data_IF_892921974385
#
_entry.id   IF_892921974385
#
_cell.length_a   1.000
_cell.length_b   1.000
_cell.length_c   1.000
_cell.angle_alpha   90.00
_cell.angle_beta   90.00
_cell.angle_gamma   90.00
#
_symmetry.space_group_name_H-M   'P 1'
#
loop_
_entity.id
_entity.type
_entity.pdbx_description
1 polymer ?
#
# COMPACT_ATOMS: atom_id res chain seq x y z
N UNK A 1 2.94 7.85 -11.95
CA UNK A 1 3.77 6.32 -11.43
C UNK A 1 4.96 6.21 -10.31
N UNK A 2 4.71 6.51 -9.46
CA UNK A 2 5.87 6.23 -8.37
C UNK A 2 5.05 5.55 -7.04
N UNK A 3 5.71 4.05 -7.08
CA UNK A 3 5.64 3.06 -5.76
C UNK A 3 5.84 4.02 -4.12
N UNK A 4 4.83 4.08 -3.31
CA UNK A 4 4.35 5.35 -2.59
C UNK A 4 4.71 3.66 -1.74
N UNK A 5 5.76 3.63 -0.81
CA UNK A 5 5.99 2.35 0.21
C UNK A 5 5.79 3.33 1.75
N UNK A 6 4.84 3.21 2.17
CA UNK A 6 3.89 3.84 3.67
C UNK A 6 4.28 2.71 4.59
N UNK A 7 5.45 2.59 5.47
CA UNK A 7 5.87 1.56 6.88
C UNK A 7 4.84 2.37 7.91
N UNK A 8 4.18 3.62 8.22
CA UNK A 8 3.53 3.89 9.49
C UNK A 8 2.82 5.14 9.28
N UNK A 9 1.65 4.92 9.69
CA UNK A 9 0.26 5.88 9.53
C UNK A 9 0.79 7.31 10.22
N UNK A 10 1.53 7.45 10.58
CA UNK A 10 1.65 9.19 10.73
C UNK A 10 2.23 9.96 10.22
N UNK A 11 2.68 9.15 8.44
CA UNK A 11 3.15 10.02 7.72
C UNK A 11 1.84 10.05 6.43
N UNK A 12 1.04 9.37 6.56
CA UNK A 12 -0.04 9.04 5.67
C UNK A 12 -0.62 10.41 5.02
N UNK A 13 -0.36 11.63 5.46
CA UNK A 13 -1.02 13.06 5.28
C UNK A 13 -0.16 13.17 4.18
N UNK A 14 1.33 13.63 4.83
CA UNK A 14 2.28 13.92 3.73
C UNK A 14 2.97 12.73 2.70
N UNK A 15 1.93 11.80 2.62
CA UNK A 15 2.33 10.80 1.62
C UNK A 15 1.09 11.40 0.40
N UNK A 16 -0.13 11.42 1.27
CA UNK A 16 -1.37 11.58 0.68
C UNK A 16 -1.08 13.37 -0.51
N UNK A 17 -0.33 13.94 0.15
CA UNK A 17 -0.42 15.18 -0.37
C UNK A 17 0.30 14.92 -1.39
N UNK A 18 1.21 14.13 -2.19
CA UNK A 18 2.00 13.66 -3.38
C UNK A 18 0.98 12.50 -4.28
N UNK A 19 0.25 12.05 -3.86
CA UNK A 19 -0.44 10.97 -4.54
C UNK A 19 -1.06 11.41 -5.98
N UNK A 20 -1.25 10.38 -7.14
CA UNK A 20 -1.73 11.01 -7.98
C UNK A 20 -2.37 10.03 -8.61
N UNK A 21 -3.23 9.82 -10.05
CA UNK A 21 -4.30 9.27 -10.05
C UNK A 21 -3.19 7.69 -10.68
N UNK A 22 -2.25 7.73 -11.09
CA UNK A 22 -1.34 6.96 -11.86
C UNK A 22 -0.32 6.24 -10.73
N UNK A 23 0.00 6.66 -9.63
CA UNK A 23 0.89 6.04 -8.89
C UNK A 23 -0.20 5.26 -7.75
N UNK A 24 0.96 4.10 -7.35
CA UNK A 24 0.63 2.88 -6.63
C UNK A 24 1.15 3.40 -5.18
N UNK A 25 -0.06 2.79 -4.13
CA UNK A 25 0.20 3.00 -2.73
C UNK A 25 0.25 1.77 -1.87
N UNK A 26 1.47 1.41 -1.50
CA UNK A 26 1.95 0.42 -1.09
C UNK A 26 2.02 0.09 0.83
N UNK A 27 0.96 -0.28 1.36
CA UNK A 27 0.78 -0.37 2.82
C UNK A 27 2.20 -1.47 3.09
N UNK A 28 2.60 -1.43 4.39
CA UNK A 28 3.84 -1.66 5.15
C UNK A 28 3.69 -2.27 6.73
N UNK A 29 4.35 -2.99 7.49
CA UNK A 29 4.23 -2.56 8.84
C UNK A 29 2.96 -2.10 9.32
N UNK A 30 3.13 -1.27 10.04
CA UNK A 30 2.23 -0.75 11.20
C UNK A 30 1.31 0.08 10.15
N UNK A 31 1.52 0.05 8.93
CA UNK A 31 0.50 1.25 8.04
C UNK A 31 -0.40 -0.25 6.97
N UNK A 32 0.37 -1.22 7.20
CA UNK A 32 -0.85 -2.38 6.73
C UNK A 32 -2.01 -2.70 7.52
N UNK A 33 -2.25 -2.18 9.05
CA UNK A 33 -3.04 -2.25 10.34
C UNK A 33 -4.82 -2.47 9.59
N UNK A 34 -5.30 -3.17 9.45
CA UNK A 34 -6.98 -3.30 9.70
C UNK A 34 -7.66 -1.87 9.63
N UNK A 35 -7.47 -1.19 10.86
CA UNK A 35 -8.15 -0.12 11.33
C UNK A 35 -7.52 1.21 11.17
N UNK A 36 -6.44 1.39 10.07
CA UNK A 36 -5.86 2.18 9.33
C UNK A 36 -6.49 2.27 7.91
N UNK A 37 -6.24 1.11 7.60
CA UNK A 37 -6.78 0.59 6.27
C UNK A 37 -8.43 1.46 5.92
N UNK A 38 -9.19 1.12 6.79
CA UNK A 38 -10.62 0.88 7.05
C UNK A 38 -10.88 2.40 7.05
N UNK A 39 -9.74 3.38 6.80
CA UNK A 39 -9.92 4.89 7.63
C UNK A 39 -9.39 5.54 6.42
N UNK A 40 -8.98 4.87 5.53
CA UNK A 40 -8.22 5.53 3.73
C UNK A 40 -9.82 5.62 3.32
N UNK A 41 -10.25 6.74 2.56
CA UNK A 41 -10.99 7.35 1.55
C UNK A 41 -10.49 7.89 0.53
N UNK A 42 -11.34 7.41 -0.54
CA UNK A 42 -11.42 8.69 -2.31
C UNK A 42 -9.72 8.75 -2.24
N UNK A 43 -8.94 8.24 -2.12
CA UNK A 43 -7.89 7.86 -2.74
C UNK A 43 -7.71 7.98 -4.61
N UNK A 44 -6.62 8.81 -4.61
CA UNK A 44 -6.60 9.33 -6.29
C UNK A 44 -5.74 7.71 -6.87
N UNK A 45 -5.31 7.00 -6.24
CA UNK A 45 -4.58 6.13 -6.55
C UNK A 45 -4.78 4.73 -6.12
N UNK A 46 -4.47 3.40 -6.89
CA UNK A 46 -4.21 1.97 -6.41
C UNK A 46 -3.73 1.89 -4.86
N UNK A 47 -4.73 1.13 -4.30
CA UNK A 47 -3.82 1.10 -2.95
C UNK A 47 -3.64 -0.67 -2.59
N UNK A 48 -2.64 -1.20 -2.27
CA UNK A 48 -1.96 -2.38 -2.27
C UNK A 48 -1.47 -2.42 -0.96
N UNK A 49 -1.82 -3.78 0.00
CA UNK A 49 -1.27 -3.91 1.47
C UNK A 49 -0.38 -5.58 1.11
N UNK A 50 0.75 -4.98 1.70
CA UNK A 50 1.59 -6.53 1.81
C UNK A 50 1.09 -7.31 3.17
N UNK A 51 0.72 -8.83 2.57
CA UNK A 51 0.40 -9.83 3.53
C UNK A 51 1.26 -10.08 4.18
N UNK A 52 1.31 -10.44 5.13
CA UNK A 52 2.43 -10.81 6.22
C UNK A 52 2.11 -12.61 5.95
N UNK A 53 3.44 -13.08 6.03
CA UNK A 53 3.25 -14.44 6.02
C UNK A 53 2.67 -15.32 6.74
N UNK A 54 2.01 -14.65 7.88
CA UNK A 54 1.34 -15.12 8.60
C UNK A 54 -0.53 -14.60 8.67
N UNK A 55 -1.12 -14.11 7.35
CA UNK A 55 -1.92 -13.55 7.58
C UNK A 55 -2.50 -14.81 6.52
N UNK A 56 -3.10 -16.08 6.90
CA UNK A 56 -3.84 -16.84 5.95
C UNK A 56 -4.95 -16.70 5.67
N UNK A 57 -5.42 -15.37 5.87
CA UNK A 57 -7.28 -14.87 5.88
C UNK A 57 -7.19 -15.19 3.98
N UNK A 58 -7.55 -16.05 4.08
CA UNK A 58 -7.80 -16.54 2.63
C UNK A 58 -9.60 -15.66 2.48
N UNK A 59 -10.26 -15.58 1.03
CA UNK A 59 -11.53 -15.30 0.65
C UNK A 59 -12.13 -14.12 1.06
N UNK A 60 -12.39 -13.07 0.97
CA UNK A 60 -12.69 -11.85 0.74
C UNK A 60 -11.51 -11.01 -0.44
N UNK A 61 -12.16 -10.62 -1.36
CA UNK A 61 -11.65 -9.74 -2.22
C UNK A 61 -11.86 -8.29 -1.32
N UNK A 62 -12.00 -7.53 -0.21
CA UNK A 62 -12.05 -6.46 0.05
C UNK A 62 -11.25 -5.24 -0.40
N UNK A 63 -11.10 -4.36 -1.10
CA UNK A 63 -10.31 -3.36 -1.27
C UNK A 63 -10.04 -2.58 -0.05
N UNK A 64 -8.44 -2.27 0.48
CA UNK A 64 -7.60 -2.77 -0.56
C UNK A 64 -6.74 -3.68 -1.11
N UNK A 65 -6.49 -3.89 -2.40
CA UNK A 65 -5.71 -5.62 -2.28
C UNK A 65 -4.56 -5.88 -1.87
N UNK A 66 -4.95 -7.40 -0.99
CA UNK A 66 -3.56 -7.96 -0.78
C UNK A 66 -3.01 -8.86 -1.57
N UNK A 67 -1.24 -8.25 -1.35
CA UNK A 67 -0.25 -8.82 -2.01
C UNK A 67 0.88 -9.83 -1.38
N UNK A 68 1.30 -10.55 -2.25
CA UNK A 68 2.32 -11.49 -1.73
C UNK A 68 3.51 -10.63 -1.71
N UNK A 69 4.74 -11.13 -1.61
CA UNK A 69 6.04 -10.61 -1.32
C UNK A 69 6.71 -10.83 -3.14
N UNK A 70 5.96 -12.01 -3.49
CA UNK A 70 6.50 -12.10 -5.34
C UNK A 70 6.12 -10.86 -5.70
N UNK A 71 4.71 -10.79 -5.43
CA UNK A 71 3.47 -10.12 -6.08
C UNK A 71 4.50 -8.67 -6.20
N UNK A 72 4.83 -7.89 -4.34
CA UNK A 72 5.31 -7.01 -4.50
C UNK A 72 6.63 -6.94 -4.91
N UNK A 73 8.04 -8.07 -5.16
CA UNK A 73 9.03 -7.83 -5.82
C UNK A 73 8.51 -7.21 -7.17
N UNK A 74 7.33 -7.72 -7.85
CA UNK A 74 7.09 -7.60 -9.29
C UNK A 74 6.77 -5.84 -9.26
N UNK A 75 6.04 -5.68 -8.74
CA UNK A 75 5.75 -4.47 -8.66
C UNK A 75 6.99 -3.27 -8.31
N UNK A 76 8.08 -3.15 -7.57
CA UNK A 76 8.88 -2.43 -7.65
C UNK A 76 9.75 -2.67 -9.08
N UNK A 77 9.51 -3.87 -9.85
CA UNK A 77 10.27 -3.78 -10.86
C UNK A 77 9.27 -3.25 -12.01
N UNK A 78 7.85 -2.91 -11.86
CA UNK A 78 7.49 -2.23 -12.78
C UNK A 78 7.11 -1.01 -12.89
N UNK A 79 7.50 -0.45 -10.91
CA UNK A 79 7.69 0.73 -11.11
C UNK A 79 9.37 1.39 -11.04
N UNK A 80 9.43 2.08 -12.09
CA UNK A 80 10.80 3.06 -12.39
C UNK A 80 11.18 3.69 -11.10
N UNK A 81 10.34 4.30 -10.10
CA UNK A 81 10.86 5.12 -8.95
C UNK A 81 10.11 4.92 -8.08
N UNK A 82 10.08 4.86 -6.62
CA UNK A 82 9.81 4.27 -5.38
C UNK A 82 10.05 5.71 -4.49
N UNK A 83 9.13 6.01 -3.43
CA UNK A 83 9.23 6.93 -2.56
C UNK A 83 8.58 5.93 -1.53
N UNK A 84 10.09 6.19 -0.08
CA UNK A 84 9.62 5.44 1.04
C UNK A 84 9.37 6.03 1.93
N UNK A 85 8.36 5.95 3.27
CA UNK A 85 7.41 7.08 4.31
C UNK A 85 7.69 6.05 5.68
N UNK A 86 8.48 6.19 6.14
CA UNK A 86 9.02 5.24 7.25
C UNK A 86 9.35 5.93 8.43
#
# INVERSE_FOLDING_TARGET
MILHLLHTPALYRDCAALLTEHDTLLLLDDAADDAFIRSLTHLPCSVKVLDSADNHAKDQPLEPERITVDEWVRLVIAHRHSMTWG
#
